data_IF_613083808516
#
_entry.id   IF_613083808516
#
_cell.length_a   1.000
_cell.length_b   1.000
_cell.length_c   1.000
_cell.angle_alpha   90.00
_cell.angle_beta   90.00
_cell.angle_gamma   90.00
#
_symmetry.space_group_name_H-M   'P 1'
#
loop_
_entity.id
_entity.type
_entity.pdbx_description
1 polymer ?
#
# COMPACT_ATOMS: atom_id res chain seq x y z
N UNK A 1 8.36 2.66 22.89
CA UNK A 1 7.52 4.02 22.70
C UNK A 1 7.64 4.55 21.43
N UNK A 2 9.07 4.46 20.84
CA UNK A 2 9.43 5.29 19.28
C UNK A 2 8.35 4.36 18.31
N UNK A 3 9.02 2.79 18.42
CA UNK A 3 8.07 2.01 17.12
C UNK A 3 6.90 2.15 17.22
N UNK A 4 6.29 2.14 18.72
CA UNK A 4 4.41 2.15 18.44
C UNK A 4 3.99 2.93 17.85
N UNK A 5 5.04 4.25 17.57
CA UNK A 5 4.27 5.73 17.03
C UNK A 5 4.48 5.57 15.32
N UNK A 6 5.77 4.88 14.97
CA UNK A 6 6.04 4.51 14.03
C UNK A 6 5.28 3.76 13.12
N UNK A 7 4.73 2.42 13.82
CA UNK A 7 3.97 1.42 13.61
C UNK A 7 2.65 2.35 13.20
N UNK A 8 1.91 3.22 14.06
CA UNK A 8 0.49 3.64 14.35
C UNK A 8 0.71 4.35 12.89
N UNK A 9 1.95 5.86 12.87
CA UNK A 9 1.59 6.69 11.68
C UNK A 9 1.51 5.74 10.48
N UNK A 10 2.43 4.42 10.12
CA UNK A 10 2.75 3.88 8.94
C UNK A 10 0.91 2.88 8.74
N UNK A 11 0.61 2.54 9.95
CA UNK A 11 -0.96 1.99 9.68
C UNK A 11 -1.85 2.88 9.47
N UNK A 12 -1.74 4.33 9.47
CA UNK A 12 -2.75 5.35 9.79
C UNK A 12 -2.63 5.86 7.83
N UNK A 13 -1.17 5.80 7.53
CA UNK A 13 -1.03 6.17 6.02
C UNK A 13 -1.75 5.06 5.38
N UNK A 14 -1.23 3.90 5.60
CA UNK A 14 -2.17 3.11 4.66
C UNK A 14 -3.43 2.72 4.72
N UNK A 15 -4.45 2.85 6.20
CA UNK A 15 -6.10 3.21 6.02
C UNK A 15 -6.44 4.20 4.68
N UNK A 16 -5.73 4.96 5.29
CA UNK A 16 -6.51 6.82 4.52
C UNK A 16 -5.89 6.21 3.11
N UNK A 17 -4.98 5.51 2.83
CA UNK A 17 -4.59 5.10 1.04
C UNK A 17 -5.57 4.37 0.78
N UNK A 18 -6.14 3.01 1.66
CA UNK A 18 -7.19 2.46 1.03
C UNK A 18 -8.78 3.02 1.06
N UNK A 19 -9.00 3.94 2.19
CA UNK A 19 -10.17 4.75 1.96
C UNK A 19 -10.46 5.03 0.68
N UNK A 20 -9.36 5.92 0.77
CA UNK A 20 -9.49 6.82 -0.95
C UNK A 20 -9.65 6.06 -1.86
N UNK A 21 -8.40 5.09 -1.92
CA UNK A 21 -8.77 3.70 -3.09
C UNK A 21 -9.74 3.31 -3.77
N UNK A 22 -10.70 2.79 -2.48
CA UNK A 22 -12.06 2.52 -2.35
C UNK A 22 -12.96 3.15 -3.02
N UNK A 23 -13.33 4.24 -2.66
CA UNK A 23 -13.63 5.61 -2.66
C UNK A 23 -13.59 5.80 -3.99
N UNK A 24 -11.94 6.22 -4.72
CA UNK A 24 -12.05 6.53 -6.16
C UNK A 24 -12.12 5.23 -6.81
N UNK A 25 -12.24 4.04 -6.31
CA UNK A 25 -12.61 2.62 -7.77
C UNK A 25 -14.22 2.62 -7.58
N UNK A 26 -14.71 3.46 -6.13
CA UNK A 26 -16.23 3.78 -6.79
C UNK A 26 -16.97 2.44 -7.23
N UNK A 27 -18.23 2.33 -8.06
CA UNK A 27 -18.63 1.49 -8.77
C UNK A 27 -18.12 0.44 -9.58
N UNK A 28 -16.98 0.60 -9.91
CA UNK A 28 -15.85 -0.60 -10.54
C UNK A 28 -15.57 -2.02 -9.96
N UNK A 29 -15.49 -1.66 -8.29
CA UNK A 29 -15.24 -2.64 -7.75
C UNK A 29 -16.63 -3.90 -7.27
N UNK A 30 -16.20 -4.98 -7.64
CA UNK A 30 -17.34 -5.64 -7.19
C UNK A 30 -17.59 -5.75 -5.46
N UNK A 31 -18.80 -5.67 -4.99
CA UNK A 31 -18.82 -5.69 -3.96
C UNK A 31 -18.60 -6.25 -2.75
N UNK A 32 -18.52 -7.58 -3.09
CA UNK A 32 -17.15 -8.45 -2.34
C UNK A 32 -16.25 -8.30 -1.73
N UNK A 33 -15.19 -7.30 -2.58
CA UNK A 33 -14.09 -6.70 -2.75
C UNK A 33 -14.26 -5.87 -1.83
N UNK A 34 -14.83 -4.82 -2.05
CA UNK A 34 -15.37 -3.43 -1.42
C UNK A 34 -15.68 -3.85 0.05
N UNK A 35 -16.44 -4.74 0.33
CA UNK A 35 -16.59 -5.21 1.77
C UNK A 35 -15.52 -5.67 2.14
N UNK A 36 -14.51 -6.72 1.79
CA UNK A 36 -13.41 -7.34 2.04
C UNK A 36 -12.40 -6.21 2.50
N UNK A 37 -12.30 -5.19 1.68
CA UNK A 37 -11.10 -3.89 1.85
C UNK A 37 -11.91 -3.19 3.08
N UNK A 38 -12.87 -2.61 3.22
CA UNK A 38 -13.99 -2.19 4.29
C UNK A 38 -13.44 -2.80 5.44
N UNK A 39 -13.70 -4.13 5.95
CA UNK A 39 -13.53 -4.80 7.03
C UNK A 39 -12.07 -4.87 7.47
N UNK A 40 -10.86 -5.16 6.64
CA UNK A 40 -9.86 -4.76 6.55
C UNK A 40 -9.41 -3.38 7.25
N UNK A 41 -10.16 -2.35 6.78
CA UNK A 41 -9.38 -0.63 7.24
C UNK A 41 -10.10 -1.24 8.58
N UNK A 42 -11.23 -1.51 9.19
CA UNK A 42 -12.07 -1.31 10.31
C UNK A 42 -10.65 -1.87 11.23
N UNK A 43 -10.77 -3.03 11.20
CA UNK A 43 -8.95 -4.02 11.53
C UNK A 43 -8.16 -3.01 11.97
N UNK A 44 -7.88 -2.48 10.92
CA UNK A 44 -6.29 -1.61 10.92
C UNK A 44 -6.50 -0.34 11.65
N UNK A 45 -7.87 0.15 11.81
CA UNK A 45 -8.32 1.35 12.59
C UNK A 45 -8.33 0.64 14.46
N UNK A 46 -9.18 -0.60 14.43
CA UNK A 46 -9.06 -1.18 16.37
C UNK A 46 -7.59 -1.38 16.61
N UNK A 47 -6.39 -1.94 15.65
CA UNK A 47 -5.35 -2.63 15.86
C UNK A 47 -4.74 -1.21 16.19
N UNK A 48 -4.78 0.19 15.54
CA UNK A 48 -3.44 1.09 15.59
C UNK A 48 -3.77 1.64 17.14
N UNK A 49 -5.05 1.32 17.74
CA UNK A 49 -5.46 1.72 19.10
C UNK A 49 -4.53 0.37 20.01
N UNK A 50 -4.95 -0.81 19.36
CA UNK A 50 -3.97 -1.94 20.71
C UNK A 50 -2.67 -1.44 20.50
N UNK A 51 -1.23 -0.72 21.38
CA UNK A 51 -0.20 -0.35 21.63
C UNK A 51 1.16 -1.73 21.63
N UNK A 52 0.19 -2.80 20.77
CA UNK A 52 0.91 -4.24 19.89
C UNK A 52 1.41 -3.57 18.39
N UNK A 53 2.32 -3.40 18.43
CA UNK A 53 3.75 -3.14 16.87
C UNK A 53 3.21 -4.60 16.11
N UNK A 54 3.57 -5.83 16.42
CA UNK A 54 3.24 -7.04 15.77
C UNK A 54 1.93 -7.01 15.09
N UNK A 55 0.78 -6.76 15.85
CA UNK A 55 -0.41 -7.04 15.24
C UNK A 55 -0.20 -5.65 14.11
N UNK A 56 -0.14 -4.57 14.31
CA UNK A 56 -0.10 -3.23 13.36
C UNK A 56 0.75 -3.24 12.40
N UNK A 57 1.62 -4.46 12.36
CA UNK A 57 2.71 -4.98 11.32
C UNK A 57 1.56 -5.81 9.96
N UNK A 58 1.37 -7.05 11.08
CA UNK A 58 0.66 -7.81 10.54
C UNK A 58 -0.74 -7.54 9.50
N UNK A 59 -1.19 -6.75 10.26
CA UNK A 59 -2.80 -5.81 9.82
C UNK A 59 -2.91 -5.39 8.62
N UNK A 60 -1.24 -4.30 8.59
CA UNK A 60 -1.12 -3.42 7.73
C UNK A 60 -0.65 -4.54 6.79
N UNK A 61 -0.16 -5.71 6.38
CA UNK A 61 0.57 -6.63 5.49
C UNK A 61 -1.17 -6.98 5.26
N UNK A 62 -1.83 -7.56 5.98
CA UNK A 62 -2.99 -8.03 5.22
C UNK A 62 -4.18 -6.72 4.18
N UNK A 63 -4.35 -6.15 5.10
CA UNK A 63 -4.97 -4.51 4.07
C UNK A 63 -3.86 -4.13 3.03
N UNK A 64 -2.92 -4.47 2.82
CA UNK A 64 -1.61 -4.06 1.75
C UNK A 64 -2.48 -5.17 0.39
N UNK A 65 -2.74 -6.26 1.26
CA UNK A 65 -2.87 -7.51 0.59
C UNK A 65 -3.93 -7.39 -0.43
N UNK A 66 -4.95 -6.41 0.46
CA UNK A 66 -6.68 -6.24 0.32
C UNK A 66 -6.52 -5.15 -0.61
N UNK A 67 -5.83 -4.30 -0.59
CA UNK A 67 -5.73 -3.39 -1.51
C UNK A 67 -5.26 -3.19 -3.08
N UNK A 68 -4.48 -4.79 -3.12
CA UNK A 68 -4.09 -5.29 -4.54
C UNK A 68 -5.26 -5.75 -5.49
N UNK A 69 -6.09 -6.59 -4.94
CA UNK A 69 -7.30 -6.82 -5.37
C UNK A 69 -8.21 -5.88 -5.30
N UNK A 70 -8.67 -4.21 -5.31
CA UNK A 70 -8.98 -3.24 -5.81
C UNK A 70 -7.96 -3.29 -6.93
N UNK A 71 -7.05 -2.47 -7.18
CA UNK A 71 -6.29 -2.49 -8.75
C UNK A 71 -6.60 -3.52 -9.93
N UNK A 72 -6.68 -4.83 -8.92
CA UNK A 72 -7.30 -6.01 -10.22
C UNK A 72 -8.70 -5.69 -10.14
N UNK A 73 -9.45 -5.27 -9.99
CA UNK A 73 -10.78 -4.94 -9.92
C UNK A 73 -10.73 -3.63 -11.26
N UNK A 74 -10.28 -2.53 -10.94
CA UNK A 74 -10.16 -1.44 -11.75
C UNK A 74 -9.76 -1.56 -13.25
N UNK A 75 -8.74 -2.44 -13.41
CA UNK A 75 -8.09 -3.02 -14.62
C UNK A 75 -9.11 -3.66 -15.25
N UNK A 76 -9.83 -4.48 -14.72
CA UNK A 76 -10.74 -5.31 -14.99
C UNK A 76 -12.03 -4.91 -15.58
N UNK A 77 -12.43 -3.47 -15.07
CA UNK A 77 -13.68 -2.40 -15.28
C UNK A 77 -13.61 -1.82 -16.84
N UNK A 78 -11.63 -1.54 -16.98
CA UNK A 78 -11.62 -0.39 -18.26
C UNK A 78 -10.87 -1.28 -19.01
N UNK A 79 -11.10 -1.16 -20.58
CA UNK A 79 -9.93 -1.87 -21.68
C UNK A 79 -8.93 -0.52 -21.35
N UNK A 80 -7.79 -0.72 -21.87
CA UNK A 80 -6.59 -0.21 -21.45
C UNK A 80 -6.67 1.06 -22.56
N UNK A 81 -6.26 2.06 -21.67
CA UNK A 81 -5.35 3.05 -21.86
C UNK A 81 -4.16 3.35 -20.98
N UNK A 82 -3.08 3.44 -21.34
CA UNK A 82 -1.78 3.54 -20.45
C UNK A 82 -1.09 3.63 -19.38
N UNK A 83 -0.33 3.47 -18.88
CA UNK A 83 0.96 3.49 -17.73
C UNK A 83 0.63 4.31 -17.03
N UNK A 84 -0.03 4.18 -15.67
CA UNK A 84 0.63 5.25 -14.53
C UNK A 84 1.26 4.23 -13.31
N UNK A 85 2.99 4.40 -14.21
CA UNK A 85 3.55 3.82 -12.76
C UNK A 85 3.37 4.54 -11.83
N UNK A 86 3.04 3.91 -10.69
CA UNK A 86 2.97 4.16 -9.08
C UNK A 86 4.20 3.00 -9.06
N UNK A 87 5.38 2.97 -9.91
CA UNK A 87 6.52 1.89 -9.50
C UNK A 87 7.49 2.63 -8.65
N UNK A 88 6.92 2.65 -7.27
CA UNK A 88 8.09 2.68 -6.05
C UNK A 88 9.07 1.59 -6.13
N UNK A 89 9.59 1.45 -7.52
CA UNK A 89 10.40 0.91 -7.40
C UNK A 89 11.95 1.59 -6.58
N UNK A 90 11.71 0.66 -5.59
CA UNK A 90 13.52 0.52 -4.37
C UNK A 90 14.23 1.00 -5.43
N UNK A 91 14.71 2.34 -5.98
CA UNK A 91 15.75 2.35 -6.90
C UNK A 91 17.14 2.74 -6.10
N UNK A 92 18.10 0.92 -6.13
CA UNK A 92 19.25 1.01 -5.67
C UNK A 92 19.85 1.95 -5.86
N UNK A 93 20.02 2.71 -5.22
CA UNK A 93 21.75 3.64 -5.24
C UNK A 93 22.60 2.56 -5.23
N UNK A 94 23.29 2.10 -6.58
CA UNK A 94 24.60 1.48 -6.55
C UNK A 94 25.10 2.78 -6.73
N UNK A 95 26.02 3.86 -5.95
CA UNK A 95 27.00 4.68 -5.88
C UNK A 95 28.22 4.01 -5.85
N UNK A 96 28.51 4.31 -7.79
CA UNK A 96 29.71 3.88 -8.36
C UNK A 96 30.38 4.70 -8.25
N UNK A 97 31.32 4.58 -7.17
CA UNK A 97 32.57 5.62 -6.66
C UNK A 97 33.62 5.04 -7.28
N UNK A 98 34.26 4.66 -8.78
CA UNK A 98 35.37 4.03 -9.24
C UNK A 98 35.96 4.94 -10.59
N UNK A 99 36.26 6.17 -9.92
CA UNK A 99 37.38 7.09 -11.31
C UNK A 99 38.25 5.85 -11.61
N UNK A 100 38.35 5.30 -12.61
CA UNK A 100 39.93 5.44 -13.55
C UNK A 100 40.35 5.33 -14.85
N UNK A 101 40.14 6.57 -15.40
CA UNK A 101 40.91 6.58 -16.76
C UNK A 101 41.75 5.27 -17.17
N UNK A 102 41.48 4.85 -18.27
CA UNK A 102 42.20 5.30 -19.09
C UNK A 102 42.41 5.43 -21.16
N UNK A 103 42.30 6.15 -21.43
CA UNK A 103 42.30 6.12 -23.26
C UNK A 103 43.31 7.26 -23.90
N UNK A 104 44.51 7.06 -24.25
CA UNK A 104 45.27 6.66 -25.17
C UNK A 104 46.12 8.07 -25.36
#
# INVERSE_FOLDING_TARGET
KKEVIEAKNSLDSLIYTAEKSLKDAGDKVPPDVRSDVQAKIDDAKNTKESEDTERMRSTGEVLSASMSKIGEAMRNATPPPEKKDDTVTDAEYREDSAGDKPNA
#
